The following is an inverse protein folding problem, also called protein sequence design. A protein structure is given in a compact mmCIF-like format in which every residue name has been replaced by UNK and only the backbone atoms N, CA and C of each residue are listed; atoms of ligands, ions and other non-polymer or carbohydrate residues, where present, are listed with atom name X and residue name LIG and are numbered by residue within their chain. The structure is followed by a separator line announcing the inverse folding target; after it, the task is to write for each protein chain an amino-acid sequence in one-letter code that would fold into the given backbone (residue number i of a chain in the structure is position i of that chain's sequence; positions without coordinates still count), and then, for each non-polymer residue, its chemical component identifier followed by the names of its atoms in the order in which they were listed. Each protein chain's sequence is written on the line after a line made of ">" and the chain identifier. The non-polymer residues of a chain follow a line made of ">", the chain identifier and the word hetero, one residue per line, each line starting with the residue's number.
data_IF_818214363632
#
_entry.id   IF_818214363632
#
_cell.length_a   1.000
_cell.length_b   1.000
_cell.length_c   1.000
_cell.angle_alpha   90.00
_cell.angle_beta   90.00
_cell.angle_gamma   90.00
#
_symmetry.space_group_name_H-M   'P 1'
#
loop_
_entity.id
_entity.type
_entity.pdbx_description
1 polymer ?
#
# COMPACT_ATOMS: atom_id res chain seq x y z
N UNK A 1 -2.57 -13.81 -1.71
CA UNK A 1 -2.01 -12.90 -2.26
C UNK A 1 -1.38 -11.63 -1.26
N UNK A 2 -1.38 -11.64 -0.17
CA UNK A 2 -1.85 -10.45 1.03
C UNK A 2 -0.60 -10.06 1.51
N UNK A 3 0.66 -10.67 1.70
CA UNK A 3 2.26 -10.05 2.28
C UNK A 3 2.70 -8.82 1.88
N UNK A 4 3.13 -8.65 0.31
CA UNK A 4 4.17 -7.94 0.08
C UNK A 4 3.72 -6.44 -0.20
N UNK A 5 2.22 -6.43 -0.14
CA UNK A 5 1.76 -5.29 -0.04
C UNK A 5 2.18 -4.59 1.13
N UNK A 6 2.28 -5.12 2.36
CA UNK A 6 2.28 -4.65 3.78
C UNK A 6 4.18 -3.87 3.64
N UNK A 7 4.78 -4.46 2.64
CA UNK A 7 6.29 -3.92 2.48
C UNK A 7 6.54 -3.14 1.73
N UNK A 8 5.66 -2.56 0.92
CA UNK A 8 5.72 -1.21 0.03
C UNK A 8 5.42 -0.20 0.55
N UNK A 9 6.86 0.88 0.50
CA UNK A 9 6.80 2.33 1.15
C UNK A 9 7.08 3.01 -0.09
N UNK A 10 7.08 4.43 0.72
CA UNK A 10 7.14 5.50 -0.39
C UNK A 10 7.97 5.82 -1.21
N UNK A 11 9.55 5.64 -0.84
CA UNK A 11 10.57 5.63 -1.53
C UNK A 11 10.64 4.39 -2.51
N UNK A 12 9.83 3.52 -2.94
CA UNK A 12 9.56 3.01 -4.25
C UNK A 12 9.25 3.38 -5.22
N UNK A 13 8.15 4.69 -4.91
CA UNK A 13 7.35 5.58 -5.38
C UNK A 13 8.92 6.48 -6.35
N UNK A 14 8.84 6.14 -7.76
CA UNK A 14 10.12 7.25 -7.90
C UNK A 14 9.56 7.32 -9.26
N UNK A 15 9.52 8.94 -10.51
CA UNK A 15 9.03 8.89 -11.81
C UNK A 15 7.72 8.84 -12.53
N UNK A 16 6.89 8.87 -11.71
CA UNK A 16 5.51 8.57 -11.47
C UNK A 16 5.21 7.16 -11.57
N UNK A 17 6.10 6.02 -10.97
CA UNK A 17 5.71 4.83 -11.06
C UNK A 17 6.10 3.89 -9.83
N UNK A 18 5.27 3.12 -9.22
CA UNK A 18 5.46 2.31 -7.95
C UNK A 18 6.46 1.13 -8.58
N UNK A 19 8.02 0.84 -8.28
CA UNK A 19 8.80 -0.28 -8.14
C UNK A 19 8.67 -1.57 -7.26
N UNK A 20 8.52 -2.41 -7.72
CA UNK A 20 8.29 -3.29 -6.66
C UNK A 20 9.12 -4.83 -6.94
N UNK A 21 9.48 -5.56 -6.57
CA UNK A 21 10.49 -6.85 -6.55
C UNK A 21 9.56 -8.18 -6.09
N UNK A 22 9.38 -9.01 -7.12
CA UNK A 22 8.58 -10.01 -6.64
C UNK A 22 9.02 -11.06 -6.26
N UNK A 23 9.03 -11.24 -4.54
CA UNK A 23 10.11 -12.15 -3.81
C UNK A 23 9.89 -13.64 -4.03
N UNK A 24 9.02 -14.37 -5.05
CA UNK A 24 9.06 -15.65 -5.14
C UNK A 24 10.06 -15.59 -6.98
N UNK A 25 9.66 -14.92 -7.72
CA UNK A 25 9.86 -15.04 -8.83
C UNK A 25 11.54 -14.03 -9.07
N UNK A 26 11.52 -13.18 -8.26
CA UNK A 26 12.39 -12.44 -8.50
C UNK A 26 11.97 -11.37 -9.81
N UNK A 27 11.10 -10.86 -10.07
CA UNK A 27 10.88 -10.39 -11.13
C UNK A 27 10.61 -8.63 -10.13
N UNK A 28 11.39 -7.68 -11.34
CA UNK A 28 10.65 -6.56 -10.96
C UNK A 28 9.84 -5.54 -11.87
N UNK A 29 9.25 -5.65 -11.07
CA UNK A 29 7.84 -4.97 -12.06
C UNK A 29 7.40 -3.19 -11.53
N UNK A 30 7.19 -2.73 -12.80
CA UNK A 30 7.20 -1.54 -12.91
C UNK A 30 5.13 -0.90 -12.65
N UNK A 31 4.91 -0.19 -11.90
CA UNK A 31 3.17 0.16 -11.88
C UNK A 31 3.24 1.63 -11.81
N UNK A 32 2.70 1.93 -13.05
CA UNK A 32 2.35 3.65 -13.55
C UNK A 32 1.46 3.73 -12.42
N UNK A 33 1.69 4.94 -12.12
CA UNK A 33 1.32 6.01 -10.70
C UNK A 33 -0.09 6.67 -11.73
N UNK A 34 -1.17 6.32 -11.85
CA UNK A 34 -1.79 7.20 -13.44
C UNK A 34 -3.38 7.03 -12.63
N UNK A 35 -4.51 7.64 -13.24
CA UNK A 35 -5.80 7.68 -12.85
C UNK A 35 -5.90 7.70 -11.23
N UNK A 36 -6.75 6.91 -11.19
CA UNK A 36 -7.27 6.96 -9.79
C UNK A 36 -6.35 6.65 -8.77
N UNK A 37 -4.99 6.16 -9.16
CA UNK A 37 -4.42 5.90 -8.66
C UNK A 37 -3.59 6.81 -7.96
N UNK A 38 -3.25 7.76 -8.80
CA UNK A 38 -2.85 9.59 -8.55
C UNK A 38 -3.52 9.55 -7.63
N UNK A 39 -4.97 9.64 -7.30
CA UNK A 39 -5.74 10.56 -6.68
C UNK A 39 -5.69 10.07 -5.22
N UNK A 40 -5.22 8.33 -5.45
CA UNK A 40 -5.13 7.89 -4.15
C UNK A 40 -3.81 8.23 -3.18
N UNK A 41 -3.15 8.35 -3.90
CA UNK A 41 -2.02 8.92 -3.36
C UNK A 41 -1.87 9.94 -2.95
N UNK A 42 -2.51 10.95 -3.47
CA UNK A 42 -2.35 11.94 -3.20
C UNK A 42 -3.58 12.35 -1.51
N UNK A 43 -3.74 12.05 -1.82
CA UNK A 43 -5.09 12.05 -0.23
C UNK A 43 -4.37 11.00 0.53
N UNK A 44 -3.41 9.98 0.26
CA UNK A 44 -2.87 9.71 1.69
C UNK A 44 -2.07 10.19 2.24
N UNK A 45 -1.02 10.96 1.31
CA UNK A 45 -0.26 12.09 1.79
C UNK A 45 -0.48 13.29 2.44
N UNK A 46 -1.75 13.74 1.97
CA UNK A 46 -2.92 15.06 2.77
C UNK A 46 -3.16 14.47 4.12
N UNK A 47 -3.12 13.44 4.65
CA UNK A 47 -3.43 12.88 6.04
C UNK A 47 -2.71 13.97 7.06
N UNK A 48 -1.66 14.16 6.69
CA UNK A 48 -0.80 14.46 7.84
C UNK A 48 0.37 13.30 8.07
N UNK A 49 -0.21 12.49 8.90
CA UNK A 49 0.77 12.08 9.45
C UNK A 49 0.54 9.96 8.46
N UNK A 50 2.02 10.36 7.46
CA UNK A 50 2.24 9.29 6.53
C UNK A 50 3.45 8.17 7.37
N UNK A 51 3.20 7.24 7.33
CA UNK A 51 4.18 6.11 7.80
C UNK A 51 4.99 5.80 7.11
N UNK A 52 6.30 5.14 7.07
CA UNK A 52 7.47 4.67 6.57
C UNK A 52 6.67 3.47 5.55
N UNK A 53 5.23 2.78 5.23
CA UNK A 53 4.88 1.72 4.55
C UNK A 53 3.83 2.74 4.14
N UNK A 54 3.45 2.17 2.65
CA UNK A 54 2.16 2.95 1.93
C UNK A 54 0.94 2.64 2.25
N UNK A 55 0.58 1.41 3.29
CA UNK A 55 0.01 0.84 3.70
C UNK A 55 -0.03 1.11 5.52
N UNK A 56 -0.47 1.83 5.75
CA UNK A 56 -0.28 2.17 7.73
C UNK A 56 -1.74 2.33 8.29
N UNK A 57 -1.94 1.99 9.84
CA UNK A 57 -2.91 2.60 10.59
C UNK A 57 -2.87 4.09 10.45
N UNK A 58 -4.10 4.79 11.11
CA UNK A 58 -3.98 6.11 11.47
C UNK A 58 -3.02 6.77 12.39
N UNK A 59 -2.15 6.03 13.14
CA UNK A 59 -1.26 6.68 13.96
C UNK A 59 0.09 6.19 12.97
N UNK A 60 0.13 5.83 11.78
CA UNK A 60 1.18 5.52 10.88
C UNK A 60 2.13 4.37 11.07
N UNK A 61 1.86 3.60 11.68
CA UNK A 61 1.91 2.26 12.11
C UNK A 61 2.05 1.47 11.10
N UNK A 62 2.60 0.37 10.70
CA UNK A 62 2.76 -0.40 9.66
C UNK A 62 2.03 -1.59 9.94
N UNK A 63 0.97 -2.00 9.04
CA UNK A 63 0.07 -2.98 9.32
C UNK A 63 0.70 -4.32 8.89
N UNK A 64 0.45 -5.17 10.08
CA UNK A 64 0.73 -6.42 10.13
C UNK A 64 -0.27 -7.64 9.56
N UNK A 65 0.74 -8.39 9.16
CA UNK A 65 0.11 -9.59 8.24
C UNK A 65 -1.24 -10.18 9.14
N UNK A 66 -1.24 -10.58 9.92
CA UNK A 66 -1.99 -10.88 11.10
C UNK A 66 -2.88 -10.12 11.51
N UNK A 67 -4.10 -9.77 12.15
CA UNK A 67 -4.90 -9.24 12.82
C UNK A 67 -6.08 -8.01 11.65
N UNK A 68 -5.86 -6.75 12.03
CA UNK A 68 -7.03 -5.55 11.46
C UNK A 68 -7.00 -6.08 9.82
N UNK A 69 -5.74 -5.82 9.26
CA UNK A 69 -5.89 -5.41 7.73
C UNK A 69 -6.89 -6.99 7.05
N UNK A 70 -6.49 -8.19 7.51
CA UNK A 70 -7.76 -9.20 6.85
C UNK A 70 -8.75 -9.00 7.47
N UNK A 71 -8.49 -8.69 9.00
CA UNK A 71 -10.22 -8.17 9.35
C UNK A 71 -11.36 -6.90 8.61
N UNK A 72 -10.74 -5.91 8.57
CA UNK A 72 -11.14 -4.43 7.67
C UNK A 72 -11.38 -5.29 6.73
N UNK A 73 -10.95 -5.99 5.52
CA UNK A 73 -11.37 -6.31 4.39
C UNK A 73 -12.33 -7.19 4.26
N UNK A 74 -12.31 -8.14 5.23
CA UNK A 74 -13.62 -8.98 5.67
C UNK A 74 -14.53 -8.09 5.54
N UNK A 75 -14.84 -7.31 7.19
CA UNK A 75 -15.97 -6.37 7.23
C UNK A 75 -16.49 -5.57 6.06
N UNK A 76 -15.75 -4.97 5.24
CA UNK A 76 -15.84 -4.17 4.07
C UNK A 76 -16.53 -4.70 3.13
N UNK A 77 -16.06 -6.30 2.90
CA UNK A 77 -16.69 -7.24 1.37
C UNK A 77 -17.82 -6.95 2.06
N UNK A 78 -18.31 -7.62 3.50
CA UNK A 78 -19.92 -8.17 4.02
C UNK A 78 -20.67 -7.36 4.16
N UNK A 79 -19.83 -6.17 3.84
CA UNK A 79 -20.90 -4.94 4.05
C UNK A 79 -21.25 -4.52 2.67
N UNK A 80 -20.55 -4.58 1.57
CA UNK A 80 -20.77 -3.56 0.35
C UNK A 80 -21.60 -4.80 -0.12
#
# INVERSE_FOLDING_TARGET
>A
MTGRVLKMRWDHIKDGALWVEQGKTKARLQIDIVGELVALIDRIKSRGIVGMTLLSDPKGQRLKHSGNFRRQFKLTRDCA
#
